data_IF_600442311905
#
_entry.id   IF_600442311905
#
_cell.length_a   1.000
_cell.length_b   1.000
_cell.length_c   1.000
_cell.angle_alpha   90.00
_cell.angle_beta   90.00
_cell.angle_gamma   90.00
#
_symmetry.space_group_name_H-M   'P 1'
#
loop_
_entity.id
_entity.type
_entity.pdbx_description
1 polymer ?
#
# COMPACT_ATOMS: atom_id res chain seq x y z
N UNK A 1 8.85 -36.13 16.35
CA UNK A 1 9.52 -34.64 16.83
C UNK A 1 8.65 -34.05 18.10
N UNK A 2 9.32 -33.76 19.32
CA UNK A 2 7.98 -33.56 19.94
C UNK A 2 8.98 -32.24 20.77
N UNK A 3 8.00 -30.72 20.51
CA UNK A 3 8.44 -29.18 21.27
C UNK A 3 8.95 -30.11 22.72
N UNK A 4 10.29 -29.17 22.89
CA UNK A 4 10.63 -29.37 24.58
C UNK A 4 9.96 -27.49 25.34
N UNK A 5 8.86 -27.94 25.49
CA UNK A 5 7.51 -27.34 26.09
C UNK A 5 8.04 -26.94 27.98
N UNK A 6 8.11 -25.69 28.32
CA UNK A 6 8.29 -25.39 29.78
C UNK A 6 7.16 -25.15 30.22
N UNK A 7 6.38 -24.79 29.82
CA UNK A 7 4.99 -24.35 30.10
C UNK A 7 4.41 -24.71 28.48
N UNK A 8 2.54 -25.08 28.66
CA UNK A 8 1.92 -25.28 27.77
C UNK A 8 2.13 -24.19 26.48
N UNK A 9 1.55 -24.50 25.24
CA UNK A 9 1.73 -23.29 24.42
C UNK A 9 0.32 -23.72 23.42
N UNK A 10 0.07 -22.36 23.29
CA UNK A 10 -1.63 -22.17 22.58
C UNK A 10 -1.65 -21.73 21.71
N UNK A 11 -1.76 -22.94 20.64
CA UNK A 11 -2.34 -21.79 18.93
C UNK A 11 -3.25 -21.67 19.03
N UNK A 12 -3.60 -21.02 18.25
CA UNK A 12 -5.06 -20.56 17.94
C UNK A 12 -5.24 -19.11 16.65
N UNK A 13 -6.34 -19.42 16.06
CA UNK A 13 -6.75 -18.49 15.27
C UNK A 13 -8.24 -18.32 15.45
N UNK A 14 -8.74 -17.30 14.52
CA UNK A 14 -9.73 -16.33 14.53
C UNK A 14 -10.49 -15.98 13.37
N UNK A 15 -11.58 -16.60 13.06
CA UNK A 15 -12.70 -15.79 12.45
C UNK A 15 -13.16 -15.09 12.52
N UNK A 16 -13.69 -13.61 11.74
CA UNK A 16 -13.87 -12.25 12.57
C UNK A 16 -14.44 -11.43 11.37
N UNK A 17 -15.39 -10.44 11.67
CA UNK A 17 -16.02 -9.67 10.47
C UNK A 17 -15.42 -8.87 9.21
N UNK A 18 -13.81 -8.94 9.51
CA UNK A 18 -13.06 -8.47 9.13
C UNK A 18 -11.83 -7.80 9.46
N UNK A 19 -10.65 -6.92 9.31
CA UNK A 19 -9.27 -7.29 8.76
C UNK A 19 -8.94 -6.02 10.22
N UNK A 20 -9.78 -5.04 10.68
CA UNK A 20 -9.41 -3.91 11.54
C UNK A 20 -10.05 -4.06 13.04
N UNK A 21 -8.67 -4.49 13.45
CA UNK A 21 -8.63 -4.59 15.07
C UNK A 21 -9.75 -3.98 15.65
N UNK A 22 -9.87 -2.27 15.28
CA UNK A 22 -10.22 -1.45 16.45
C UNK A 22 -11.46 -1.42 16.06
N UNK A 23 -12.25 -2.23 14.77
CA UNK A 23 -13.82 -1.69 14.74
C UNK A 23 -14.91 -3.16 13.92
N UNK A 24 -13.86 -4.22 13.54
CA UNK A 24 -14.33 -5.67 13.64
C UNK A 24 -14.45 -6.57 14.79
N UNK A 25 -15.33 -7.57 14.76
CA UNK A 25 -15.39 -8.77 16.04
C UNK A 25 -14.79 -9.92 15.56
N UNK A 26 -14.57 -10.53 16.51
CA UNK A 26 -14.51 -12.25 16.50
C UNK A 26 -15.94 -13.05 15.82
N UNK A 27 -16.12 -13.99 15.54
CA UNK A 27 -17.33 -14.81 15.31
C UNK A 27 -16.55 -16.30 15.92
N UNK A 28 -15.52 -16.52 15.24
CA UNK A 28 -15.08 -18.11 16.05
C UNK A 28 -13.56 -17.79 16.63
N UNK A 29 -13.47 -18.54 17.61
CA UNK A 29 -12.08 -18.76 18.26
C UNK A 29 -11.64 -20.40 18.18
N UNK A 30 -10.59 -20.50 17.47
CA UNK A 30 -10.46 -21.82 18.13
C UNK A 30 -9.09 -22.23 18.39
N UNK A 31 -8.86 -22.82 19.60
CA UNK A 31 -7.77 -22.95 20.57
C UNK A 31 -7.11 -24.30 20.72
N UNK A 32 -6.17 -25.03 20.29
CA UNK A 32 -5.42 -26.11 20.91
C UNK A 32 -3.91 -25.71 21.61
N UNK A 33 -4.18 -26.16 22.39
CA UNK A 33 -3.51 -26.61 23.95
C UNK A 33 -2.13 -27.80 23.59
N UNK A 34 -1.06 -27.07 23.54
CA UNK A 34 -0.12 -28.42 23.83
C UNK A 34 0.91 -28.17 25.22
N UNK A 35 0.54 -29.44 26.00
CA UNK A 35 1.06 -29.34 27.24
C UNK A 35 2.78 -29.98 26.96
N UNK A 36 3.33 -29.51 27.98
CA UNK A 36 4.61 -30.28 28.12
C UNK A 36 4.90 -31.43 28.24
N UNK A 37 4.11 -32.40 28.64
CA UNK A 37 4.28 -33.97 28.62
C UNK A 37 3.28 -34.42 26.95
N UNK A 38 3.32 -33.27 26.55
CA UNK A 38 2.75 -33.69 24.75
C UNK A 38 1.23 -33.93 24.21
N UNK A 39 0.87 -33.95 25.98
CA UNK A 39 -1.06 -33.80 25.69
C UNK A 39 -1.62 -32.80 24.83
N UNK A 40 -3.10 -32.68 24.32
CA UNK A 40 -3.51 -32.10 23.45
C UNK A 40 -4.64 -31.67 24.10
N UNK A 41 -5.33 -30.24 24.43
CA UNK A 41 -6.49 -29.62 24.84
C UNK A 41 -7.15 -29.04 23.98
N UNK A 42 -8.19 -29.36 23.26
CA UNK A 42 -8.51 -27.92 22.36
C UNK A 42 -9.68 -27.54 22.66
N UNK A 43 -10.19 -26.57 21.99
CA UNK A 43 -11.85 -26.18 22.06
C UNK A 43 -11.80 -24.83 21.33
N UNK A 44 -12.97 -25.12 21.03
CA UNK A 44 -13.81 -23.53 19.93
C UNK A 44 -14.68 -23.23 20.47
N UNK A 45 -15.09 -21.25 20.33
CA UNK A 45 -16.13 -21.04 20.92
C UNK A 45 -16.62 -20.29 18.92
N UNK A 46 -17.55 -20.41 19.19
CA UNK A 46 -18.66 -19.75 18.05
C UNK A 46 -19.12 -18.64 18.82
N UNK A 47 -19.24 -17.31 17.95
CA UNK A 47 -19.17 -15.94 19.13
C UNK A 47 -20.34 -14.98 18.07
N UNK A 48 -21.30 -14.91 18.81
CA UNK A 48 -22.17 -13.40 18.00
C UNK A 48 -21.31 -12.28 17.87
N UNK A 49 -20.74 -11.68 16.69
CA UNK A 49 -20.02 -10.32 16.44
C UNK A 49 -21.12 -8.97 17.03
N UNK A 50 -22.34 -8.86 17.49
CA UNK A 50 -23.58 -8.38 17.95
C UNK A 50 -23.55 -7.51 16.94
N UNK A 51 -22.84 -7.90 15.66
CA UNK A 51 -23.25 -6.53 14.12
C UNK A 51 -23.49 -7.85 13.22
N UNK A 52 -23.66 -7.41 12.11
CA UNK A 52 -23.66 -8.03 10.75
C UNK A 52 -22.00 -8.31 10.48
N UNK A 53 -22.16 -9.76 9.53
CA UNK A 53 -20.93 -10.21 9.17
C UNK A 53 -21.10 -9.96 7.77
N UNK A 54 -20.31 -9.44 7.18
CA UNK A 54 -19.66 -8.57 5.86
C UNK A 54 -20.21 -10.49 5.04
N UNK A 55 -20.64 -10.10 3.74
CA UNK A 55 -20.69 -10.93 2.80
C UNK A 55 -19.07 -11.79 2.39
N UNK A 56 -18.56 -10.40 2.31
CA UNK A 56 -17.10 -10.99 2.27
C UNK A 56 -16.36 -11.76 2.75
N UNK A 57 -16.74 -11.77 3.94
CA UNK A 57 -15.90 -12.26 5.16
C UNK A 57 -16.66 -13.95 5.49
N UNK A 58 -17.93 -13.95 5.72
CA UNK A 58 -18.85 -15.18 5.30
C UNK A 58 -18.06 -16.12 4.28
N UNK A 59 -17.91 -15.54 2.81
CA UNK A 59 -17.24 -16.26 1.61
C UNK A 59 -16.33 -17.29 2.07
N UNK A 60 -15.65 -16.32 2.84
CA UNK A 60 -14.38 -16.80 3.46
C UNK A 60 -13.68 -17.93 4.26
N UNK A 61 -14.79 -17.65 5.31
CA UNK A 61 -14.56 -18.57 6.41
C UNK A 61 -16.01 -19.64 6.90
N UNK A 62 -16.85 -19.05 6.15
CA UNK A 62 -18.25 -20.00 5.90
C UNK A 62 -19.32 -19.83 6.98
N UNK A 63 -18.97 -18.62 7.85
CA UNK A 63 -19.53 -18.75 8.86
C UNK A 63 -20.63 -17.40 8.48
N UNK A 64 -22.02 -17.35 8.67
CA UNK A 64 -23.24 -16.77 8.44
C UNK A 64 -23.70 -15.88 9.77
N UNK A 65 -24.44 -14.71 9.69
CA UNK A 65 -25.45 -14.07 10.46
C UNK A 65 -26.26 -15.19 11.37
N UNK A 66 -26.85 -16.19 10.40
CA UNK A 66 -27.89 -17.47 10.94
C UNK A 66 -26.83 -17.88 11.71
N UNK A 67 -25.89 -18.19 11.64
CA UNK A 67 -25.07 -19.32 12.58
C UNK A 67 -24.49 -19.04 14.12
N UNK A 68 -24.41 -18.19 14.42
CA UNK A 68 -24.07 -17.11 15.07
C UNK A 68 -24.92 -16.36 16.32
N UNK A 69 -26.35 -16.31 15.71
CA UNK A 69 -27.41 -15.48 15.93
C UNK A 69 -27.67 -16.06 17.49
N UNK A 70 -27.63 -17.30 17.70
CA UNK A 70 -27.67 -17.67 19.23
C UNK A 70 -26.67 -17.90 19.84
N UNK A 71 -25.91 -18.02 19.04
CA UNK A 71 -24.49 -18.09 20.04
C UNK A 71 -23.90 -16.54 21.29
N UNK A 72 -23.21 -17.02 21.72
CA UNK A 72 -22.59 -16.31 23.47
C UNK A 72 -22.21 -14.92 22.46
N UNK A 73 -22.55 -13.79 23.17
CA UNK A 73 -21.12 -12.56 22.94
C UNK A 73 -19.74 -12.48 23.07
N UNK A 74 -19.12 -12.17 22.52
CA UNK A 74 -17.57 -12.62 23.00
C UNK A 74 -17.43 -11.84 24.67
N UNK A 75 -18.10 -11.38 25.50
CA UNK A 75 -18.02 -10.80 26.53
C UNK A 75 -18.49 -12.26 27.62
N UNK A 76 -19.68 -12.42 27.31
CA UNK A 76 -20.16 -13.37 28.30
C UNK A 76 -18.85 -15.05 28.13
N UNK A 77 -18.30 -15.00 27.09
CA UNK A 77 -16.91 -16.20 27.21
C UNK A 77 -15.44 -15.60 27.33
N UNK A 78 -15.34 -14.60 27.21
CA UNK A 78 -14.00 -14.37 27.31
C UNK A 78 -13.22 -14.43 28.67
N UNK A 79 -14.34 -14.73 30.07
CA UNK A 79 -13.31 -14.89 31.27
C UNK A 79 -12.92 -16.44 31.11
N UNK A 80 -14.12 -17.39 30.64
CA UNK A 80 -13.69 -18.98 29.85
C UNK A 80 -12.44 -19.07 29.14
N UNK A 81 -12.41 -18.09 28.10
CA UNK A 81 -11.14 -17.99 26.76
C UNK A 81 -10.14 -18.07 27.50
N UNK A 82 -10.31 -16.95 28.62
CA UNK A 82 -8.64 -16.07 29.09
C UNK A 82 -8.36 -17.04 30.26
N UNK A 83 -8.69 -17.91 31.14
CA UNK A 83 -8.90 -19.13 32.21
C UNK A 83 -8.24 -20.20 30.78
N UNK A 84 -8.86 -20.89 29.88
CA UNK A 84 -8.55 -22.02 29.00
C UNK A 84 -7.09 -21.50 28.61
N UNK A 85 -6.90 -20.24 28.16
CA UNK A 85 -5.37 -19.76 27.67
C UNK A 85 -4.32 -19.36 29.15
N UNK A 86 -4.84 -19.54 30.27
CA UNK A 86 -3.81 -19.35 31.34
C UNK A 86 -2.65 -20.17 31.36
N UNK A 87 -1.60 -19.37 31.81
CA UNK A 87 -0.55 -20.14 31.87
C UNK A 87 0.49 -20.67 31.03
N UNK A 88 -0.39 -20.40 29.44
CA UNK A 88 0.18 -20.48 27.95
C UNK A 88 1.52 -19.16 27.74
N UNK A 89 2.49 -19.82 26.74
CA UNK A 89 2.72 -19.19 25.47
C UNK A 89 1.75 -19.44 24.32
N UNK A 90 2.36 -18.50 23.31
CA UNK A 90 0.59 -18.29 22.70
C UNK A 90 1.39 -18.59 21.22
N UNK A 91 0.83 -19.04 20.34
CA UNK A 91 1.45 -19.57 19.01
C UNK A 91 -0.12 -19.48 17.47
N UNK A 92 0.36 -19.23 16.40
CA UNK A 92 -0.41 -19.20 15.77
C UNK A 92 0.17 -18.84 13.92
N UNK A 93 -0.59 -18.27 13.08
CA UNK A 93 -0.21 -18.32 11.79
C UNK A 93 -0.12 -16.50 11.40
N UNK A 94 0.71 -15.59 11.30
CA UNK A 94 0.77 -14.55 10.99
C UNK A 94 0.06 -13.63 12.59
N UNK A 95 -0.24 -14.43 13.66
CA UNK A 95 -0.48 -14.33 14.50
C UNK A 95 -0.36 -13.01 15.60
N UNK A 96 0.89 -12.57 15.42
CA UNK A 96 1.31 -11.46 16.27
C UNK A 96 1.13 -10.33 15.22
N UNK A 97 0.86 -10.04 14.06
CA UNK A 97 0.03 -8.96 13.44
C UNK A 97 -1.79 -8.97 13.25
N UNK A 98 -2.21 -10.09 13.84
CA UNK A 98 -3.33 -10.11 13.55
C UNK A 98 -4.34 -10.68 14.47
N UNK A 99 -4.06 -11.54 14.88
CA UNK A 99 -4.85 -12.59 15.92
C UNK A 99 -4.28 -11.82 17.35
N UNK A 100 -3.67 -11.82 17.59
CA UNK A 100 -3.22 -11.48 19.00
C UNK A 100 -3.88 -9.82 19.49
N UNK A 101 -3.61 -8.83 19.03
CA UNK A 101 -3.74 -7.72 18.58
C UNK A 101 -5.51 -7.84 18.73
N UNK A 102 -6.41 -8.79 17.84
CA UNK A 102 -7.61 -8.45 18.04
C UNK A 102 -7.90 -9.09 19.24
N UNK A 103 -7.46 -10.18 20.01
CA UNK A 103 -7.80 -11.14 21.18
C UNK A 103 -7.91 -10.07 22.06
N UNK A 104 -6.56 -9.50 21.77
CA UNK A 104 -7.05 -8.82 23.43
C UNK A 104 -7.90 -7.37 22.84
N UNK A 105 -7.83 -6.51 21.91
CA UNK A 105 -9.15 -6.03 21.78
C UNK A 105 -9.95 -6.36 22.32
N UNK A 106 -11.03 -7.40 22.05
CA UNK A 106 -12.10 -8.29 22.37
C UNK A 106 -11.62 -8.39 24.23
N UNK A 107 -10.89 -8.54 24.18
CA UNK A 107 -10.72 -8.85 26.11
C UNK A 107 -10.46 -7.73 26.56
N UNK A 108 -10.61 -6.66 26.36
CA UNK A 108 -10.83 -5.19 26.44
C UNK A 108 -11.85 -4.71 26.86
N UNK A 109 -12.50 -4.66 25.57
CA UNK A 109 -14.22 -4.30 25.24
C UNK A 109 -15.04 -5.46 26.03
N UNK A 110 -14.53 -6.33 26.22
CA UNK A 110 -15.32 -7.48 27.39
C UNK A 110 -14.79 -6.79 29.12
N UNK A 111 -14.03 -6.27 29.75
CA UNK A 111 -13.60 -5.85 30.57
C UNK A 111 -12.70 -6.94 31.19
N UNK A 112 -12.62 -7.63 30.38
CA UNK A 112 -11.43 -8.66 31.01
C UNK A 112 -10.18 -8.59 30.92
N UNK A 113 -9.06 -8.67 31.99
CA UNK A 113 -7.92 -8.28 31.85
C UNK A 113 -6.70 -9.48 31.64
N UNK A 114 -6.31 -9.53 30.76
CA UNK A 114 -5.66 -10.70 29.88
C UNK A 114 -4.32 -10.08 29.99
N UNK A 115 -3.14 -10.68 30.77
CA UNK A 115 -1.43 -10.22 31.02
C UNK A 115 -0.70 -11.24 29.56
N UNK A 116 -0.17 -10.31 29.16
CA UNK A 116 0.61 -10.67 28.27
C UNK A 116 2.50 -10.69 28.53
N UNK A 117 2.43 -10.24 29.78
CA UNK A 117 3.71 -10.26 30.45
C UNK A 117 4.32 -11.44 30.56
N UNK A 118 5.72 -11.65 30.15
CA UNK A 118 6.30 -12.80 30.40
C UNK A 118 5.76 -14.15 29.41
N UNK A 119 4.76 -13.91 28.50
CA UNK A 119 4.24 -15.02 27.55
C UNK A 119 5.64 -14.95 26.50
N UNK A 120 5.52 -15.95 25.68
CA UNK A 120 6.36 -16.26 24.43
C UNK A 120 5.52 -16.31 23.47
N UNK A 121 6.30 -15.48 22.61
CA UNK A 121 4.37 -15.04 20.96
C UNK A 121 5.52 -15.99 19.51
N UNK A 122 4.84 -17.18 19.21
CA UNK A 122 5.53 -18.05 18.32
C UNK A 122 4.63 -17.86 17.04
N UNK A 123 5.13 -17.01 16.13
CA UNK A 123 4.83 -16.89 14.90
C UNK A 123 5.30 -17.57 13.95
N UNK A 124 4.54 -18.85 13.52
CA UNK A 124 4.67 -19.93 12.32
C UNK A 124 5.14 -19.34 10.79
N UNK A 125 4.50 -18.21 10.50
CA UNK A 125 4.17 -17.15 9.87
C UNK A 125 5.83 -16.88 9.51
N UNK A 126 6.39 -16.44 10.31
CA UNK A 126 7.38 -15.33 10.67
C UNK A 126 8.37 -16.32 10.23
N UNK A 127 8.80 -17.58 11.29
CA UNK A 127 9.79 -18.65 10.94
C UNK A 127 9.69 -19.09 9.04
N UNK A 128 8.41 -19.27 8.93
CA UNK A 128 8.42 -19.71 7.32
C UNK A 128 9.12 -19.04 6.72
N UNK A 129 8.84 -17.26 7.22
CA UNK A 129 9.63 -16.15 6.22
C UNK A 129 11.04 -16.04 5.93
N UNK A 130 11.49 -16.16 7.32
CA UNK A 130 12.50 -16.02 7.49
C UNK A 130 13.35 -17.22 7.32
N UNK A 131 13.04 -18.99 7.12
CA UNK A 131 14.01 -19.85 7.07
C UNK A 131 14.04 -19.90 5.22
N UNK A 132 12.80 -19.67 4.73
CA UNK A 132 12.52 -19.97 3.29
C UNK A 132 12.23 -18.50 2.61
N UNK A 133 13.21 -17.92 2.49
CA UNK A 133 13.40 -17.00 1.62
C UNK A 133 13.12 -16.98 0.47
N UNK A 134 12.59 -15.58 -0.39
CA UNK A 134 12.33 -15.35 -1.51
C UNK A 134 13.20 -14.68 -2.14
N UNK A 135 14.43 -15.23 -2.56
CA UNK A 135 15.21 -14.70 -3.03
C UNK A 135 15.55 -15.51 -4.30
N UNK A 136 16.08 -14.45 -5.85
CA UNK A 136 17.16 -15.42 -6.57
C UNK A 136 17.55 -16.52 -6.24
N UNK A 137 18.84 -16.87 -5.15
CA UNK A 137 19.36 -17.63 -4.96
C UNK A 137 18.38 -19.04 -4.72
N UNK A 138 17.79 -18.72 -3.45
CA UNK A 138 16.63 -19.76 -3.22
C UNK A 138 15.30 -20.16 -4.38
N UNK A 139 14.97 -19.48 -4.80
CA UNK A 139 14.05 -19.67 -6.32
C UNK A 139 15.22 -21.00 -7.32
N UNK A 140 16.34 -20.61 -7.60
CA UNK A 140 17.44 -21.42 -8.26
C UNK A 140 17.52 -22.43 -7.70
N UNK A 141 17.79 -22.80 -6.27
CA UNK A 141 18.01 -23.62 -5.73
C UNK A 141 16.82 -24.69 -5.81
N UNK A 142 15.40 -24.11 -5.31
CA UNK A 142 14.29 -24.48 -5.73
C UNK A 142 13.88 -25.65 -6.84
N UNK A 143 13.74 -24.31 -7.84
CA UNK A 143 13.87 -24.65 -9.25
C UNK A 143 14.67 -25.70 -9.88
N UNK A 144 15.65 -25.35 -9.55
CA UNK A 144 16.67 -25.82 -10.67
C UNK A 144 17.68 -26.84 -9.58
N UNK A 145 17.56 -26.86 -8.38
CA UNK A 145 18.44 -28.05 -7.83
C UNK A 145 20.16 -27.65 -8.16
N UNK A 146 20.32 -26.26 -7.90
CA UNK A 146 21.99 -25.93 -8.33
C UNK A 146 21.92 -24.63 -7.63
N UNK A 147 23.17 -24.78 -6.81
CA UNK A 147 23.69 -23.08 -6.34
C UNK A 147 24.24 -22.04 -7.39
N UNK A 148 24.06 -20.75 -7.26
CA UNK A 148 24.64 -20.18 -7.94
C UNK A 148 25.93 -19.68 -7.62
N UNK A 149 26.81 -19.92 -8.82
CA UNK A 149 28.18 -19.81 -8.97
C UNK A 149 28.31 -17.96 -9.36
N UNK A 150 29.27 -17.34 -8.40
CA UNK A 150 29.86 -15.65 -8.06
C UNK A 150 28.61 -14.89 -7.92
N UNK A 151 27.03 -15.65 -7.37
CA UNK A 151 26.48 -14.90 -6.85
C UNK A 151 26.49 -13.07 -6.73
N UNK A 152 25.69 -11.99 -7.10
CA UNK A 152 26.07 -10.69 -7.32
C UNK A 152 26.92 -10.65 -8.39
N UNK A 153 26.96 -11.13 -9.27
CA UNK A 153 27.61 -10.93 -11.10
C UNK A 153 26.44 -10.87 -11.61
N UNK A 154 26.08 -9.80 -12.63
CA UNK A 154 24.89 -9.65 -12.99
C UNK A 154 24.87 -10.46 -14.17
N UNK A 155 25.46 -11.19 -14.62
CA UNK A 155 25.63 -12.34 -15.64
C UNK A 155 25.50 -13.37 -14.99
N UNK A 156 25.69 -13.67 -13.74
CA UNK A 156 25.22 -14.48 -13.08
C UNK A 156 23.88 -15.10 -12.60
N UNK A 157 23.36 -13.86 -12.30
CA UNK A 157 22.51 -13.61 -11.54
C UNK A 157 21.24 -13.44 -12.77
N UNK A 158 21.66 -13.24 -14.20
CA UNK A 158 20.32 -13.00 -15.24
C UNK A 158 20.34 -14.23 -16.03
N UNK A 159 21.99 -15.49 -16.10
CA UNK A 159 21.65 -16.92 -16.33
C UNK A 159 20.89 -17.62 -15.55
N UNK A 160 20.52 -17.12 -14.05
CA UNK A 160 19.94 -18.07 -12.89
C UNK A 160 18.67 -17.72 -13.00
N UNK A 161 18.07 -16.54 -13.16
CA UNK A 161 16.93 -16.21 -13.59
C UNK A 161 16.17 -16.60 -14.58
N UNK A 162 17.08 -17.04 -16.12
CA UNK A 162 16.65 -17.28 -17.18
C UNK A 162 16.51 -18.80 -16.83
N UNK A 163 16.98 -19.40 -16.11
CA UNK A 163 17.17 -20.96 -15.89
C UNK A 163 15.80 -21.19 -14.93
N UNK A 164 15.93 -20.55 -14.23
CA UNK A 164 13.74 -20.09 -13.28
C UNK A 164 13.61 -20.07 -13.83
N UNK A 165 13.07 -19.00 -14.36
CA UNK A 165 12.29 -19.17 -15.98
C UNK A 165 11.68 -20.35 -16.36
N UNK A 166 12.89 -20.81 -16.93
CA UNK A 166 12.18 -22.40 -18.01
C UNK A 166 11.85 -23.78 -16.60
N UNK A 167 12.45 -23.63 -15.75
CA UNK A 167 12.01 -24.17 -14.94
C UNK A 167 10.61 -24.42 -13.89
N UNK A 168 10.46 -23.15 -14.55
CA UNK A 168 8.87 -22.88 -13.58
C UNK A 168 8.29 -23.11 -14.93
N UNK A 169 8.36 -22.67 -16.34
CA UNK A 169 7.69 -23.46 -17.65
C UNK A 169 7.44 -24.47 -17.34
N UNK A 170 8.54 -25.55 -17.34
CA UNK A 170 7.88 -27.07 -17.49
C UNK A 170 7.41 -27.46 -15.81
N UNK A 171 7.76 -26.92 -15.16
CA UNK A 171 7.24 -27.39 -13.68
C UNK A 171 5.69 -27.34 -13.48
N UNK A 172 5.13 -25.64 -14.15
CA UNK A 172 3.60 -25.89 -13.97
C UNK A 172 3.18 -25.75 -15.46
N UNK A 173 3.63 -26.30 -16.13
CA UNK A 173 2.63 -26.69 -17.21
C UNK A 173 1.64 -27.55 -17.11
N UNK A 174 0.75 -27.12 -17.61
CA UNK A 174 -0.87 -28.00 -17.36
C UNK A 174 -1.75 -27.34 -15.81
N UNK A 175 -0.51 -27.01 -15.20
CA UNK A 175 -0.48 -27.01 -13.40
C UNK A 175 -2.21 -25.97 -13.60
N UNK A 176 -3.32 -26.47 -12.87
CA UNK A 176 -4.47 -25.29 -12.84
C UNK A 176 -4.27 -24.57 -11.48
N UNK A 177 -4.39 -22.89 -11.76
CA UNK A 177 -4.31 -22.16 -10.56
C UNK A 177 -5.54 -21.54 -10.72
N UNK A 178 -6.21 -21.21 -9.38
CA UNK A 178 -7.22 -20.63 -9.06
C UNK A 178 -7.04 -19.20 -8.17
N UNK A 179 -7.41 -18.24 -8.65
CA UNK A 179 -7.29 -16.57 -8.30
C UNK A 179 -7.83 -16.77 -7.13
N UNK A 180 -7.97 -15.34 -6.47
CA UNK A 180 -8.51 -14.95 -5.03
C UNK A 180 -10.60 -14.72 -5.18
N UNK A 181 -10.49 -14.86 -6.99
CA UNK A 181 -12.12 -14.76 -7.00
C UNK A 181 -12.87 -15.99 -7.13
N UNK A 182 -12.22 -17.06 -7.04
CA UNK A 182 -12.33 -18.56 -7.46
C UNK A 182 -12.31 -18.88 -8.87
N UNK A 183 -11.69 -18.02 -9.95
CA UNK A 183 -11.61 -18.44 -11.43
C UNK A 183 -10.44 -19.16 -11.26
N UNK A 184 -10.34 -20.32 -12.26
CA UNK A 184 -9.75 -21.29 -12.65
C UNK A 184 -8.77 -20.91 -13.99
N UNK A 185 -7.80 -21.36 -14.16
CA UNK A 185 -6.83 -21.28 -15.05
C UNK A 185 -5.90 -21.64 -15.08
N UNK A 186 -5.04 -21.84 -16.36
CA UNK A 186 -3.66 -22.60 -16.38
C UNK A 186 -2.80 -20.91 -16.88
N UNK A 187 -2.09 -20.31 -15.97
CA UNK A 187 -1.53 -18.87 -16.30
C UNK A 187 0.10 -19.44 -16.92
N UNK A 188 0.50 -20.08 -16.47
CA UNK A 188 2.15 -20.30 -16.63
C UNK A 188 2.36 -21.28 -18.33
N UNK A 189 2.05 -20.50 -19.31
CA UNK A 189 2.27 -21.16 -20.21
C UNK A 189 3.48 -20.61 -21.16
N UNK A 190 3.91 -21.65 -22.12
CA UNK A 190 5.12 -21.51 -23.04
C UNK A 190 5.02 -20.29 -23.75
N UNK A 191 4.43 -19.52 -23.65
CA UNK A 191 4.63 -18.26 -24.13
C UNK A 191 4.60 -16.65 -23.20
N UNK A 192 5.49 -15.89 -24.03
CA UNK A 192 5.74 -14.53 -23.70
C UNK A 192 4.33 -13.57 -23.26
N UNK A 193 3.47 -13.29 -23.81
CA UNK A 193 2.11 -12.72 -23.96
C UNK A 193 1.57 -13.51 -22.38
N UNK A 194 0.95 -14.52 -22.14
CA UNK A 194 0.66 -15.21 -21.48
C UNK A 194 1.75 -15.16 -19.97
N UNK A 195 2.48 -15.60 -19.71
CA UNK A 195 3.28 -14.95 -19.08
C UNK A 195 3.49 -13.49 -18.38
N UNK A 196 3.47 -12.97 -19.59
CA UNK A 196 3.30 -11.29 -18.85
C UNK A 196 1.91 -10.76 -18.57
N UNK A 197 0.69 -11.87 -19.18
CA UNK A 197 -0.59 -11.44 -18.52
C UNK A 197 -0.37 -11.74 -17.13
N UNK A 198 0.12 -13.03 -16.72
CA UNK A 198 -0.27 -13.56 -15.30
C UNK A 198 1.02 -12.81 -14.18
N UNK A 199 2.08 -12.22 -14.84
CA UNK A 199 3.14 -11.47 -14.05
C UNK A 199 2.53 -10.11 -13.49
N UNK A 200 2.14 -9.51 -14.21
CA UNK A 200 1.64 -8.54 -14.41
C UNK A 200 0.86 -7.81 -13.35
N UNK A 201 0.24 -7.91 -12.37
CA UNK A 201 -0.80 -8.59 -11.39
C UNK A 201 -1.32 -6.62 -11.24
N UNK A 202 -0.52 -5.46 -11.67
CA UNK A 202 -0.70 -3.80 -11.01
C UNK A 202 -1.08 -3.38 -12.49
N UNK A 203 -1.54 -4.11 -13.76
CA UNK A 203 -1.40 -2.74 -14.77
C UNK A 203 -0.63 -1.83 -15.02
N UNK A 204 0.46 -1.35 -14.64
CA UNK A 204 1.01 -0.14 -14.41
C UNK A 204 1.29 0.66 -15.59
N UNK A 205 0.50 1.82 -16.13
CA UNK A 205 1.19 2.46 -16.85
C UNK A 205 2.21 3.35 -17.28
N UNK A 206 2.89 3.70 -15.42
CA UNK A 206 4.94 3.74 -15.74
C UNK A 206 4.98 2.70 -14.54
N UNK A 207 6.61 2.55 -14.70
CA UNK A 207 7.17 1.44 -14.16
C UNK A 207 7.45 1.30 -12.40
N UNK A 208 7.12 2.62 -12.07
CA UNK A 208 7.02 2.69 -10.51
C UNK A 208 5.64 3.21 -10.14
N UNK A 209 4.40 2.66 -10.77
CA UNK A 209 3.03 2.55 -10.51
C UNK A 209 2.23 3.77 -9.99
N UNK A 210 3.40 4.94 -10.67
CA UNK A 210 2.66 6.17 -10.46
C UNK A 210 1.65 6.32 -10.77
N UNK A 211 1.24 5.82 -12.04
CA UNK A 211 -0.17 5.54 -12.90
C UNK A 211 -0.58 4.23 -13.12
N UNK A 212 -1.51 3.92 -12.98
CA UNK A 212 -2.03 2.34 -13.34
C UNK A 212 -3.50 3.03 -13.88
N UNK A 213 -3.80 1.82 -14.70
CA UNK A 213 -4.78 1.20 -15.30
C UNK A 213 -6.08 0.73 -14.46
N UNK A 214 -7.23 1.40 -14.27
CA UNK A 214 -8.40 1.15 -13.56
C UNK A 214 -9.31 -0.42 -14.58
N UNK A 215 -10.36 -0.79 -13.83
CA UNK A 215 -11.23 -1.84 -14.51
C UNK A 215 -11.67 -1.35 -15.60
N UNK A 216 -11.42 -0.11 -16.03
CA UNK A 216 -12.52 0.29 -17.72
C UNK A 216 -11.25 0.62 -18.61
N UNK A 217 -9.69 0.20 -17.93
CA UNK A 217 -8.67 0.58 -19.26
C UNK A 217 -7.96 1.65 -18.66
N UNK A 218 -8.59 2.74 -17.97
CA UNK A 218 -8.50 3.77 -18.54
C UNK A 218 -7.02 4.31 -17.44
N UNK A 219 -6.26 5.33 -17.67
CA UNK A 219 -5.29 6.03 -16.82
C UNK A 219 -5.50 6.54 -16.02
N UNK A 220 -5.00 6.02 -14.59
CA UNK A 220 -5.51 6.90 -13.20
C UNK A 220 -4.01 7.34 -12.23
N UNK A 221 -4.33 8.32 -11.85
CA UNK A 221 -3.11 8.40 -10.51
C UNK A 221 -3.34 7.70 -10.16
N UNK A 222 -2.23 6.88 -9.18
CA UNK A 222 -2.23 5.56 -7.91
C UNK A 222 -1.36 6.84 -6.74
N UNK A 223 -1.28 7.83 -6.54
CA UNK A 223 -0.59 8.34 -5.69
C UNK A 223 -1.51 10.02 -5.35
N UNK A 224 -1.29 10.70 -4.23
CA UNK A 224 -1.63 12.13 -3.78
C UNK A 224 -3.00 11.87 -3.83
N UNK A 225 -3.77 13.52 -3.67
CA UNK A 225 -4.62 14.00 -3.76
C UNK A 225 -5.64 13.47 -5.17
N UNK A 226 -5.22 13.15 -6.02
CA UNK A 226 -5.71 12.81 -7.44
C UNK A 226 -6.11 10.89 -7.23
N UNK A 227 -5.24 10.65 -6.47
CA UNK A 227 -5.38 9.14 -6.46
C UNK A 227 -6.62 8.23 -6.50
N UNK A 228 -6.57 7.40 -7.89
CA UNK A 228 -7.75 7.05 -8.44
C UNK A 228 -8.66 7.95 -9.64
N UNK A 229 -8.53 8.73 -9.62
CA UNK A 229 -8.78 10.05 -10.70
C UNK A 229 -8.41 9.76 -12.18
N UNK A 230 -8.97 9.79 -13.42
CA UNK A 230 -8.70 9.51 -14.50
C UNK A 230 -7.14 10.91 -14.60
N UNK A 231 -6.03 10.49 -15.70
CA UNK A 231 -4.95 11.57 -15.62
C UNK A 231 -5.91 13.01 -16.11
N UNK A 232 -6.59 12.65 -17.37
CA UNK A 232 -6.86 13.66 -18.43
C UNK A 232 -8.25 14.56 -17.44
N UNK A 233 -8.82 13.64 -17.00
CA UNK A 233 -9.76 14.52 -15.70
C UNK A 233 -9.30 15.76 -15.05
N UNK A 234 -8.23 15.11 -14.38
CA UNK A 234 -7.62 15.67 -13.59
C UNK A 234 -6.68 17.30 -14.09
N UNK A 235 -6.44 16.79 -15.29
CA UNK A 235 -5.90 17.68 -16.21
C UNK A 235 -7.00 19.43 -16.43
N UNK A 236 -8.25 18.41 -16.50
CA UNK A 236 -9.53 18.94 -16.67
C UNK A 236 -9.62 20.03 -15.48
N UNK A 237 -9.71 20.02 -14.34
CA UNK A 237 -10.00 19.88 -13.35
C UNK A 237 -9.00 21.21 -12.58
N UNK A 238 -7.71 20.80 -13.01
CA UNK A 238 -6.24 21.52 -12.50
C UNK A 238 -5.19 21.33 -13.18
N UNK A 239 -5.12 22.14 -14.52
CA UNK A 239 -4.24 21.96 -15.47
C UNK A 239 -2.48 22.33 -15.15
N UNK A 240 -2.43 23.15 -14.02
CA UNK A 240 -1.43 23.27 -13.18
C UNK A 240 -0.71 22.14 -12.72
N UNK A 241 -1.84 20.77 -12.33
CA UNK A 241 -0.79 19.63 -11.92
C UNK A 241 0.00 18.94 -12.75
N UNK A 242 -0.06 19.04 -14.55
CA UNK A 242 1.04 18.49 -15.69
C UNK A 242 2.21 19.11 -14.84
N UNK A 243 2.44 20.76 -14.77
CA UNK A 243 3.37 21.36 -14.52
C UNK A 243 4.31 21.04 -13.41
N UNK A 244 3.32 20.89 -12.32
CA UNK A 244 3.69 20.58 -11.11
C UNK A 244 4.36 19.40 -10.95
N UNK A 245 3.61 17.99 -11.73
CA UNK A 245 4.72 16.61 -11.79
C UNK A 245 6.05 17.00 -12.85
N UNK A 246 6.18 17.75 -13.78
CA UNK A 246 7.17 17.86 -14.70
C UNK A 246 8.41 18.98 -14.17
N UNK A 247 8.08 19.27 -13.26
CA UNK A 247 9.49 20.42 -12.28
C UNK A 247 9.80 19.53 -10.60
N UNK A 248 8.53 18.48 -10.52
CA UNK A 248 8.38 18.00 -9.56
C UNK A 248 10.00 16.42 -9.73
N UNK A 249 9.80 15.97 -8.50
CA UNK A 249 11.43 14.74 -8.64
C UNK A 249 10.40 13.18 -9.06
N UNK A 250 10.07 13.36 -10.04
CA UNK A 250 9.51 11.93 -10.54
C UNK A 250 10.43 11.77 -11.81
N UNK A 251 10.25 10.40 -11.69
CA UNK A 251 11.00 9.37 -12.79
C UNK A 251 10.78 9.80 -13.87
N UNK A 252 11.89 9.60 -14.95
CA UNK A 252 11.82 10.41 -16.27
C UNK A 252 10.62 9.42 -17.19
N UNK A 253 10.57 8.47 -16.96
CA UNK A 253 9.74 7.74 -17.39
C UNK A 253 8.20 7.85 -17.31
N UNK A 254 8.11 8.30 -15.91
CA UNK A 254 6.83 8.74 -15.54
C UNK A 254 6.32 10.10 -16.19
N UNK A 255 7.25 10.80 -16.45
CA UNK A 255 7.16 12.18 -16.45
C UNK A 255 7.03 11.73 -18.35
N UNK A 256 7.39 11.50 -18.95
CA UNK A 256 7.23 11.08 -20.35
C UNK A 256 5.84 10.42 -20.85
N UNK A 257 5.31 9.57 -19.76
CA UNK A 257 4.02 8.98 -19.90
C UNK A 257 2.97 10.03 -19.59
N UNK A 258 3.08 10.74 -18.73
CA UNK A 258 2.65 12.32 -18.31
C UNK A 258 2.62 13.12 -19.45
N UNK A 259 3.70 13.18 -20.13
CA UNK A 259 3.42 13.81 -21.45
C UNK A 259 3.24 13.77 -22.50
N UNK A 260 2.96 11.72 -22.75
CA UNK A 260 2.23 11.37 -23.77
C UNK A 260 1.08 11.56 -23.41
N UNK A 261 0.13 11.23 -22.55
CA UNK A 261 -1.29 11.66 -21.87
C UNK A 261 -1.88 13.08 -22.14
N UNK A 262 -1.04 14.31 -21.67
CA UNK A 262 -1.11 15.48 -21.70
C UNK A 262 -1.43 15.82 -23.21
N UNK A 263 -0.50 15.42 -24.09
CA UNK A 263 -0.17 15.49 -25.39
C UNK A 263 -1.47 15.22 -26.10
N UNK A 264 -1.66 14.17 -25.99
CA UNK A 264 -3.41 13.23 -26.62
C UNK A 264 -4.66 14.02 -25.69
N UNK A 265 -4.66 14.70 -24.61
CA UNK A 265 -5.62 15.20 -23.61
C UNK A 265 -6.15 16.76 -24.76
N UNK A 266 -4.85 17.20 -24.78
CA UNK A 266 -4.63 18.85 -25.41
C UNK A 266 -4.97 18.65 -27.25
N UNK A 267 -4.53 17.64 -27.73
CA UNK A 267 -5.07 17.39 -29.27
C UNK A 267 -6.79 17.20 -28.95
N UNK A 268 -7.36 16.42 -28.26
CA UNK A 268 -9.04 16.19 -28.55
C UNK A 268 -9.62 17.59 -27.47
N UNK A 269 -8.81 18.55 -26.86
CA UNK A 269 -9.88 19.55 -26.99
C UNK A 269 -10.35 20.30 -27.66
N UNK A 270 -11.79 20.49 -27.39
CA UNK A 270 -12.67 21.35 -28.68
C UNK A 270 -11.95 22.82 -28.84
N UNK A 271 -11.53 23.20 -29.62
CA UNK A 271 -11.08 24.78 -30.48
C UNK A 271 -12.06 25.53 -29.42
N UNK A 272 -11.43 26.25 -28.71
CA UNK A 272 -12.11 27.51 -27.82
C UNK A 272 -12.36 28.27 -29.13
N UNK A 273 -13.73 28.50 -29.20
CA UNK A 273 -14.39 29.66 -29.89
C UNK A 273 -13.66 30.97 -30.08
N UNK A 274 -12.83 31.07 -31.31
CA UNK A 274 -11.84 32.74 -31.81
C UNK A 274 -13.14 33.56 -31.25
N UNK A 275 -11.98 33.90 -30.01
CA UNK A 275 -12.74 35.46 -29.17
C UNK A 275 -12.67 36.47 -30.30
N UNK A 276 -13.95 36.49 -30.48
CA UNK A 276 -14.11 38.40 -31.74
C UNK A 276 -13.58 38.67 -31.49
N UNK A 277 -12.52 39.39 -31.99
CA UNK A 277 -11.75 40.41 -31.67
C UNK A 277 -12.80 42.31 -31.27
N UNK A 278 -12.60 42.71 -30.17
CA UNK A 278 -13.61 43.78 -30.39
C UNK A 278 -13.72 44.54 -31.36
N UNK A 279 -14.75 44.50 -32.14
CA UNK A 279 -14.84 45.64 -33.30
C UNK A 279 -14.41 47.45 -32.98
N UNK A 280 -13.50 47.83 -33.11
CA UNK A 280 -13.61 49.55 -32.94
C UNK A 280 -14.15 49.80 -33.46
N UNK A 281 -14.95 51.10 -33.00
CA UNK A 281 -15.72 52.02 -33.68
C UNK A 281 -15.28 52.40 -34.36
N UNK A 282 -15.56 53.11 -35.81
CA UNK A 282 -14.63 53.97 -36.73
C UNK A 282 -15.26 55.10 -35.97
N UNK A 283 -14.07 56.12 -36.40
CA UNK A 283 -13.94 57.54 -35.47
C UNK A 283 -15.11 58.27 -36.32
N UNK A 284 -16.31 58.92 -35.57
CA UNK A 284 -17.20 59.84 -36.11
C UNK A 284 -16.33 61.23 -36.92
N UNK A 285 -16.70 61.68 -37.75
CA UNK A 285 -16.51 62.53 -38.91
C UNK A 285 -16.27 64.21 -37.62
N UNK A 286 -14.77 64.57 -37.96
CA UNK A 286 -14.82 65.65 -37.03
C UNK A 286 -15.12 67.12 -37.21
N UNK A 287 -15.99 67.66 -36.33
CA UNK A 287 -16.62 69.05 -36.31
C UNK A 287 -15.29 70.46 -36.49
N UNK A 288 -15.99 71.62 -36.73
CA UNK A 288 -14.31 72.11 -37.11
C UNK A 288 -14.24 73.12 -35.76
N UNK A 289 -13.03 73.12 -35.38
CA UNK A 289 -12.54 74.07 -34.01
C UNK A 289 -13.21 75.81 -34.64
N UNK A 290 -13.91 75.96 -33.26
CA UNK A 290 -13.78 77.43 -32.84
C UNK A 290 -12.92 77.89 -31.60
N UNK A 291 -11.93 78.57 -31.89
CA UNK A 291 -11.17 79.08 -30.83
C UNK A 291 -11.38 79.42 -29.77
N UNK A 292 -10.68 78.95 -28.69
CA UNK A 292 -10.81 79.91 -27.27
C UNK A 292 -9.42 79.63 -26.73
N UNK A 293 -9.02 80.86 -25.92
CA UNK A 293 -7.66 80.87 -24.72
C UNK A 293 -6.91 80.69 -24.16
N UNK A 294 -6.42 80.14 -23.51
CA UNK A 294 -6.01 79.64 -22.30
C UNK A 294 -6.06 80.15 -21.25
N UNK A 295 -7.02 79.71 -19.76
CA UNK A 295 -6.96 80.38 -18.82
C UNK A 295 -5.92 79.65 -17.50
N UNK A 296 -4.83 79.95 -17.19
CA UNK A 296 -4.08 79.63 -16.32
C UNK A 296 -4.75 79.95 -14.72
N UNK A 297 -5.09 79.03 -14.02
CA UNK A 297 -5.26 78.56 -12.74
C UNK A 297 -5.94 77.46 -12.69
N UNK A 298 -4.88 76.12 -12.12
CA UNK A 298 -5.56 75.71 -10.84
C UNK A 298 -4.05 75.12 -10.09
N UNK A 299 -4.09 74.52 -9.21
CA UNK A 299 -3.15 74.44 -8.26
C UNK A 299 -2.71 72.89 -7.74
N UNK A 300 -1.84 72.41 -8.57
CA UNK A 300 -1.45 70.92 -8.68
C UNK A 300 -1.58 70.21 -7.06
N UNK A 301 -2.45 68.96 -7.40
CA UNK A 301 -2.62 68.08 -6.37
C UNK A 301 -1.34 66.83 -6.26
N UNK A 302 -0.43 67.04 -5.45
CA UNK A 302 0.44 65.84 -5.21
C UNK A 302 -0.51 64.50 -4.86
N UNK A 303 -0.52 63.35 -5.81
CA UNK A 303 -0.98 61.99 -5.22
C UNK A 303 0.61 61.33 -5.17
N UNK A 304 0.79 61.64 -3.21
CA UNK A 304 1.50 60.56 -2.59
C UNK A 304 0.84 59.16 -2.91
N UNK A 305 1.94 58.67 -3.63
CA UNK A 305 2.10 56.97 -3.31
C UNK A 305 1.91 56.42 -1.83
N UNK A 306 1.11 55.93 -1.62
CA UNK A 306 1.27 55.23 -0.16
C UNK A 306 1.37 54.29 -0.43
N UNK A 307 2.77 53.16 -0.40
CA UNK A 307 3.38 52.31 -0.29
C UNK A 307 3.41 51.94 0.90
N UNK A 308 2.39 51.22 1.69
CA UNK A 308 2.48 50.15 2.77
C UNK A 308 1.63 49.27 2.72
N UNK A 309 2.56 48.04 2.31
CA UNK A 309 2.38 46.51 2.48
C UNK A 309 3.62 46.04 3.23
N UNK A 310 2.99 46.40 5.12
CA UNK A 310 4.18 45.49 5.81
C UNK A 310 3.71 43.97 5.22
N UNK A 311 5.43 42.82 5.19
CA UNK A 311 4.80 41.47 5.51
C UNK A 311 4.51 41.31 6.71
N UNK A 312 3.64 40.67 6.99
CA UNK A 312 3.04 39.46 8.58
C UNK A 312 4.53 39.04 8.68
N UNK A 313 5.21 39.19 10.13
CA UNK A 313 6.33 38.44 10.56
C UNK A 313 5.61 36.92 10.48
N UNK A 314 6.42 35.71 10.19
CA UNK A 314 5.94 34.45 10.84
C UNK A 314 7.14 33.50 11.68
N UNK A 315 6.72 34.11 12.45
CA UNK A 315 7.70 33.23 13.47
C UNK A 315 8.34 32.09 13.08
N UNK A 316 9.60 31.57 13.53
CA UNK A 316 9.79 30.66 13.04
C UNK A 316 9.66 29.72 14.15
N UNK A 317 9.25 28.23 13.48
CA UNK A 317 8.96 26.47 14.14
C UNK A 317 9.99 26.44 13.96
N UNK A 318 10.59 26.13 15.35
CA UNK A 318 12.05 25.56 15.95
C UNK A 318 12.01 24.38 15.57
N UNK A 319 12.95 23.94 14.35
CA UNK A 319 13.33 22.84 14.00
C UNK A 319 14.40 22.41 14.61
N UNK A 320 14.23 21.06 15.86
CA UNK A 320 15.18 20.34 16.20
C UNK A 320 16.13 20.08 15.11
N UNK A 321 17.32 20.18 14.98
CA UNK A 321 19.14 20.05 14.86
C UNK A 321 18.61 18.35 13.66
N UNK A 322 18.54 18.53 12.63
CA UNK A 322 19.06 17.83 11.33
C UNK A 322 20.52 17.79 11.84
N UNK A 323 21.61 17.17 11.85
CA UNK A 323 23.03 17.14 11.95
C UNK A 323 22.99 16.20 10.52
N UNK A 324 23.84 17.16 9.64
CA UNK A 324 24.43 16.60 8.48
C UNK A 324 25.13 14.94 8.73
N UNK A 325 24.60 14.14 8.01
CA UNK A 325 24.61 12.90 7.60
C UNK A 325 26.73 13.12 7.11
N UNK A 326 27.51 12.55 8.21
CA UNK A 326 29.21 12.40 8.08
C UNK A 326 28.36 11.04 6.81
N UNK A 327 29.93 11.74 5.98
CA UNK A 327 30.08 10.79 5.25
C UNK A 327 30.78 9.05 5.11
N UNK A 328 30.27 8.29 4.64
CA UNK A 328 30.33 7.16 4.72
C UNK A 328 31.64 6.86 4.66
N UNK A 329 32.92 6.57 5.53
CA UNK A 329 33.86 6.29 5.08
C UNK A 329 34.64 5.21 4.64
N UNK A 330 35.60 4.54 4.35
CA UNK A 330 36.26 3.72 3.73
C UNK A 330 36.10 2.24 4.48
N UNK A 331 36.44 2.58 5.84
CA UNK A 331 36.85 1.70 7.44
C UNK A 331 35.30 1.26 7.53
N UNK A 332 34.12 1.97 7.16
CA UNK A 332 32.53 1.39 7.07
C UNK A 332 32.03 0.29 6.51
N UNK A 333 32.93 0.80 4.91
CA UNK A 333 32.25 -0.15 4.11
C UNK A 333 33.69 -1.58 4.01
N UNK A 334 34.44 -1.70 4.86
CA UNK A 334 35.16 -2.49 5.02
C UNK A 334 34.40 -3.35 5.93
N UNK A 335 33.88 -2.76 7.18
CA UNK A 335 33.05 -3.44 8.40
C UNK A 335 32.31 -4.13 8.10
N UNK A 336 31.15 -3.60 7.21
CA UNK A 336 30.12 -4.02 6.12
C UNK A 336 30.56 -5.14 5.82
N UNK A 337 31.67 -5.01 4.70
CA UNK A 337 32.19 -6.15 3.74
C UNK A 337 32.57 -7.26 4.73
N UNK A 338 33.08 -7.25 5.77
CA UNK A 338 33.39 -8.24 6.36
C UNK A 338 32.42 -9.16 7.58
N UNK A 339 31.25 -8.52 8.32
CA UNK A 339 30.57 -8.92 8.36
C UNK A 339 29.78 -9.73 7.55
N UNK A 340 29.70 -9.43 6.03
CA UNK A 340 29.10 -10.61 4.95
C UNK A 340 29.94 -11.64 4.67
N UNK A 341 31.36 -11.39 5.24
CA UNK A 341 31.97 -12.50 4.74
C UNK A 341 32.20 -13.94 5.78
N UNK A 342 31.47 -14.14 7.04
CA UNK A 342 31.02 -14.77 7.78
C UNK A 342 29.66 -15.17 8.00
N UNK A 343 29.19 -15.71 6.73
CA UNK A 343 27.69 -16.33 7.10
C UNK A 343 27.74 -17.40 5.61
#
# INVERSE_FOLDING_TARGET
MKLNLKRPLAFFDLETTGTSVGTDRVVEIAIIKLLPDGMEESKTWLINPDMPIPLETSLIHGIYDDDVKDAPVFKTVAAEIADFLTDSDLAGYNSNKFDIPMLMEEFLRAGVEFDLNGRHFVDVQNIFHQMEQRTLKAAYQFYCNRQIENAHSAEADTRATMEVLLAQVERYANIEWEDKKGKRSIPVVNDVAGLHEFTNLHRTVDFVGRMVYNDAGEEVFNFGKHKGKRVEDVFDMEPSYYAWIMHGDFPLYTKRKVEEIYKRWNQNKPAKPAQAKPIQPKPAPAKPMQGQQPDNNRPKKDFQRNNNFKPKHQQPVNRKNDEPATPVNNDMLQMLANKFKKG
#
